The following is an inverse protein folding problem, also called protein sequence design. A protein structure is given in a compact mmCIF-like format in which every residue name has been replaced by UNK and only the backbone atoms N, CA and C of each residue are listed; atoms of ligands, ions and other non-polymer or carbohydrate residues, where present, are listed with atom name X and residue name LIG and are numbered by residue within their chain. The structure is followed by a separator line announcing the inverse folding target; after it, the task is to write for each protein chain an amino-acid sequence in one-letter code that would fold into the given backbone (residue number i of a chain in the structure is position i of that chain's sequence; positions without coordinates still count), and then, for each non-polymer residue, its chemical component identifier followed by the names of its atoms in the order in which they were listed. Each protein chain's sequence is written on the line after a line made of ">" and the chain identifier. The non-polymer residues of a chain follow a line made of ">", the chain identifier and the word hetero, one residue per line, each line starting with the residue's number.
data_IF_516122825060
#
_entry.id   IF_516122825060
#
_cell.length_a   1.000
_cell.length_b   1.000
_cell.length_c   1.000
_cell.angle_alpha   90.00
_cell.angle_beta   90.00
_cell.angle_gamma   90.00
#
_symmetry.space_group_name_H-M   'P 1'
#
loop_
_entity.id
_entity.type
_entity.pdbx_description
1 polymer ?
#
# COMPACT_ATOMS: atom_id res chain seq x y z
N UNK A 1 6.11 3.21 -10.49
CA UNK A 1 7.69 4.11 -10.40
C UNK A 1 8.35 3.34 -8.90
N UNK A 2 9.72 3.16 -9.05
CA UNK A 2 10.27 2.43 -8.17
C UNK A 2 11.89 3.66 -7.59
N UNK A 3 12.30 3.24 -5.85
CA UNK A 3 12.75 3.63 -5.48
C UNK A 3 13.94 2.99 -4.90
N UNK A 4 14.88 3.12 -3.63
CA UNK A 4 15.58 2.23 -2.37
C UNK A 4 14.70 1.61 -1.84
N UNK A 5 13.44 1.85 -1.48
CA UNK A 5 12.51 1.32 -0.91
C UNK A 5 11.77 -0.19 -1.55
N UNK A 6 11.97 0.34 -2.71
CA UNK A 6 10.91 -0.61 -3.84
C UNK A 6 9.80 -0.18 -5.03
N UNK A 7 9.07 -1.08 -4.98
CA UNK A 7 8.23 -0.16 -5.98
C UNK A 7 7.54 -0.03 -5.53
N UNK A 8 6.79 1.67 -5.91
CA UNK A 8 5.48 2.16 -5.27
C UNK A 8 4.51 2.97 -6.37
N UNK A 9 3.42 3.55 -5.69
CA UNK A 9 2.10 4.49 -6.33
C UNK A 9 1.56 5.30 -5.82
N UNK A 10 1.33 6.40 -6.08
CA UNK A 10 0.47 7.42 -5.32
C UNK A 10 -0.84 7.22 -4.65
N UNK A 11 -0.89 6.77 -3.71
CA UNK A 11 -2.71 6.28 -3.39
C UNK A 11 -3.35 7.39 -2.51
N UNK A 12 -2.96 8.96 -3.04
CA UNK A 12 -3.90 9.56 -3.08
C UNK A 12 -3.23 11.03 -3.84
N UNK A 13 -3.32 10.62 -5.31
CA UNK A 13 -2.71 11.75 -6.18
C UNK A 13 -2.63 13.34 -6.35
N UNK A 14 -3.72 13.92 -5.16
CA UNK A 14 -3.51 15.20 -4.81
C UNK A 14 -2.73 15.67 -3.49
N UNK A 15 -1.63 14.53 -3.01
CA UNK A 15 -1.00 14.09 -1.89
C UNK A 15 0.11 13.43 -2.09
N UNK A 16 1.51 14.06 -2.84
CA UNK A 16 2.69 13.06 -3.21
C UNK A 16 3.13 12.67 -2.30
N UNK A 17 3.21 13.37 -0.86
CA UNK A 17 4.34 13.10 0.25
C UNK A 17 3.68 11.84 0.43
N UNK A 18 2.49 11.04 0.60
CA UNK A 18 2.34 9.67 0.99
C UNK A 18 2.33 8.72 -0.40
N UNK A 19 3.25 7.87 -0.08
CA UNK A 19 3.43 6.72 -1.15
C UNK A 19 3.00 5.11 -0.69
N UNK A 20 2.47 4.63 -1.76
CA UNK A 20 2.21 3.29 -1.18
C UNK A 20 3.18 2.29 -1.68
N UNK A 21 4.14 1.86 -1.07
CA UNK A 21 4.75 0.76 -1.57
C UNK A 21 4.34 -0.55 -1.38
N UNK A 22 4.93 -1.49 -2.69
CA UNK A 22 4.23 -2.78 -2.71
C UNK A 22 5.71 -3.39 -3.28
N UNK A 23 5.62 -5.21 -2.97
CA UNK A 23 6.57 -6.19 -3.24
C UNK A 23 5.69 -7.62 -3.53
N UNK A 24 5.99 -8.15 -3.85
CA UNK A 24 5.40 -9.40 -4.31
C UNK A 24 5.81 -10.48 -3.19
N UNK A 25 4.59 -11.51 -2.66
CA UNK A 25 4.97 -12.43 -1.31
C UNK A 25 4.86 -13.92 -2.43
N UNK A 26 4.60 -14.74 -1.25
CA UNK A 26 4.36 -15.97 -2.20
C UNK A 26 3.04 -16.32 -2.69
N UNK A 27 1.94 -15.66 -2.14
CA UNK A 27 0.72 -15.92 -2.43
C UNK A 27 -0.33 -14.51 -2.61
N UNK A 28 0.33 -13.36 -2.38
CA UNK A 28 0.03 -12.29 -2.75
C UNK A 28 0.62 -11.07 -2.39
N UNK A 29 -0.04 -9.91 -3.13
CA UNK A 29 0.95 -9.11 -2.61
C UNK A 29 0.87 -8.06 -1.19
N UNK A 30 1.90 -7.62 -0.41
CA UNK A 30 2.08 -6.97 0.62
C UNK A 30 1.93 -5.48 -0.06
N UNK A 31 1.61 -4.98 1.53
CA UNK A 31 1.74 -3.29 1.28
C UNK A 31 2.07 -2.42 2.64
N UNK A 32 3.17 -1.46 2.08
CA UNK A 32 3.79 -0.97 3.11
C UNK A 32 3.57 0.54 2.82
N UNK A 33 2.76 1.83 3.70
CA UNK A 33 2.13 2.87 3.44
C UNK A 33 4.16 3.61 3.93
N UNK A 34 4.24 5.39 3.31
CA UNK A 34 5.31 5.63 3.37
C UNK A 34 4.50 6.91 3.88
N UNK A 35 5.17 8.42 4.43
CA UNK A 35 4.18 9.56 4.36
C UNK A 35 5.87 10.60 5.08
N UNK A 36 5.45 11.37 4.45
CA UNK A 36 6.40 12.28 4.12
C UNK A 36 7.08 13.06 5.72
N UNK A 37 5.14 13.39 6.18
CA UNK A 37 5.86 14.31 7.32
C UNK A 37 5.30 12.93 8.75
N UNK A 38 5.15 11.95 8.73
CA UNK A 38 5.44 11.33 9.53
C UNK A 38 6.19 9.52 9.05
N UNK A 39 7.69 9.80 9.28
CA UNK A 39 8.62 8.56 8.61
C UNK A 39 8.53 7.77 9.61
N UNK A 40 8.19 8.07 10.68
CA UNK A 40 7.97 7.20 11.86
C UNK A 40 6.96 6.16 11.61
N UNK A 41 6.10 6.05 10.90
CA UNK A 41 4.86 5.63 10.57
C UNK A 41 5.77 4.25 9.79
N UNK A 42 6.71 4.29 8.87
CA UNK A 42 7.28 3.26 8.12
C UNK A 42 7.82 2.30 9.41
N UNK A 43 8.63 2.85 9.97
CA UNK A 43 8.84 2.36 11.40
C UNK A 43 8.22 1.40 12.30
N UNK A 44 7.32 2.21 12.46
CA UNK A 44 5.66 1.07 13.64
C UNK A 44 4.85 0.33 12.36
N UNK A 45 5.27 0.46 11.69
CA UNK A 45 4.41 -0.24 10.76
C UNK A 45 4.96 -1.59 9.12
N UNK A 46 4.85 -2.54 9.48
CA UNK A 46 5.73 -3.28 8.44
C UNK A 46 4.46 -4.17 7.48
N UNK A 47 5.00 -4.79 6.54
CA UNK A 47 4.54 -4.73 5.51
C UNK A 47 3.36 -5.73 5.88
N UNK A 48 1.91 -5.45 5.00
CA UNK A 48 0.63 -6.31 5.42
C UNK A 48 0.51 -6.55 4.23
N UNK A 49 0.08 -8.21 4.20
CA UNK A 49 -0.60 -8.63 2.70
C UNK A 49 -1.84 -8.26 2.73
N UNK A 50 -2.31 -8.56 1.42
CA UNK A 50 -3.46 -7.95 1.03
C UNK A 50 -4.73 -8.67 1.87
N UNK A 51 -4.79 -9.82 1.97
CA UNK A 51 -5.74 -10.76 2.83
C UNK A 51 -5.62 -9.93 4.35
N UNK A 52 -4.72 -9.88 5.08
CA UNK A 52 -5.21 -8.99 6.36
C UNK A 52 -5.76 -7.30 5.96
N UNK A 53 -5.28 -6.50 4.51
CA UNK A 53 -5.98 -5.62 4.42
C UNK A 53 -7.59 -5.65 4.50
N UNK A 54 -7.61 -6.89 3.71
CA UNK A 54 -9.66 -6.81 3.22
C UNK A 54 -10.12 -7.45 5.07
N UNK A 55 -9.78 -8.27 5.65
CA UNK A 55 -9.84 -8.73 6.50
C UNK A 55 -10.28 -7.07 7.69
N UNK A 56 -9.27 -6.42 7.67
CA UNK A 56 -9.37 -5.26 8.12
C UNK A 56 -10.48 -4.48 7.59
N UNK A 57 -10.63 -4.27 5.95
CA UNK A 57 -11.48 -3.15 5.55
C UNK A 57 -13.17 -3.76 6.26
N UNK A 58 -13.15 -5.47 6.02
CA UNK A 58 -14.79 -5.82 6.61
C UNK A 58 -15.04 -5.50 7.91
N UNK A 59 -14.06 -4.88 8.86
CA UNK A 59 -14.10 -4.51 10.00
C UNK A 59 -14.90 -2.71 10.56
N UNK A 60 -14.57 -2.66 9.21
CA UNK A 60 -15.02 -0.63 9.35
C UNK A 60 -15.85 -0.70 8.76
N UNK A 61 -17.28 -0.55 9.21
CA UNK A 61 -18.63 -0.81 8.28
C UNK A 61 -18.74 1.18 8.90
N UNK A 62 -19.45 1.74 7.51
CA UNK A 62 -20.28 2.72 7.63
C UNK A 62 -18.53 4.27 8.00
N UNK A 63 -17.24 4.23 8.22
CA UNK A 63 -16.04 4.84 7.96
C UNK A 63 -16.26 5.57 7.44
N UNK A 64 -15.14 6.84 7.08
CA UNK A 64 -14.89 7.24 5.77
C UNK A 64 -13.54 7.07 5.14
N UNK A 65 -13.04 6.04 6.11
CA UNK A 65 -11.69 5.28 5.43
C UNK A 65 -12.03 4.42 4.81
N UNK A 66 -11.67 4.52 3.54
CA UNK A 66 -12.10 3.61 2.27
C UNK A 66 -10.38 2.79 1.97
N UNK A 67 -10.28 1.56 2.24
CA UNK A 67 -9.08 0.94 2.13
C UNK A 67 -8.98 0.73 0.60
N UNK A 68 -9.88 -0.21 -0.15
CA UNK A 68 -9.44 0.12 -1.76
C UNK A 68 -9.34 1.46 -2.29
N UNK A 69 -9.37 2.47 -1.62
CA UNK A 69 -8.71 3.96 -2.32
C UNK A 69 -6.91 3.84 -2.31
N UNK A 70 -6.65 3.67 -1.19
CA UNK A 70 -5.55 3.44 -0.48
C UNK A 70 -4.82 2.01 -0.79
N UNK A 71 -5.29 1.14 -0.84
CA UNK A 71 -4.65 -0.50 -1.35
C UNK A 71 -5.48 -0.93 -2.04
N UNK A 72 -4.95 -0.28 -3.80
CA UNK A 72 -5.07 -0.56 -5.24
C UNK A 72 -4.72 -1.79 -5.23
N UNK A 73 -5.40 -3.01 -4.96
CA UNK A 73 -5.20 -4.34 -5.70
C UNK A 73 -4.50 -4.65 -7.13
N UNK A 74 -5.23 -3.91 -7.91
CA UNK A 74 -4.79 -3.82 -9.42
C UNK A 74 -3.30 -2.71 -9.82
N UNK A 75 -3.31 -1.53 -9.36
CA UNK A 75 -1.91 -0.93 -9.14
C UNK A 75 -1.02 -1.91 -8.60
N UNK A 76 -1.18 -2.40 -7.68
CA UNK A 76 -0.18 -3.18 -6.97
C UNK A 76 0.66 -4.38 -8.08
N UNK A 77 -0.67 -5.06 -8.10
CA UNK A 77 -0.36 -6.11 -9.55
C UNK A 77 0.72 -5.60 -10.40
N UNK A 78 -0.25 -4.49 -11.48
CA UNK A 78 0.46 -3.96 -12.18
C UNK A 78 2.09 -3.19 -12.17
N UNK A 79 2.16 -3.11 -11.02
CA UNK A 79 3.68 -2.79 -10.72
C UNK A 79 4.44 -3.84 -10.73
N UNK A 80 4.04 -4.93 -9.93
CA UNK A 80 4.89 -6.14 -10.09
C UNK A 80 5.05 -7.07 -11.03
N UNK A 81 3.97 -6.84 -12.12
CA UNK A 81 3.92 -7.21 -13.42
C UNK A 81 4.93 -6.84 -14.29
N UNK A 82 5.33 -5.31 -14.04
CA UNK A 82 6.37 -4.99 -14.80
C UNK A 82 7.77 -5.23 -14.35
N UNK A 83 8.12 -5.27 -13.27
CA UNK A 83 9.20 -5.69 -12.67
C UNK A 83 9.67 -7.21 -12.99
N UNK A 84 9.08 -8.22 -13.37
CA UNK A 84 9.14 -10.03 -13.67
C UNK A 84 9.40 -9.73 -15.17
#
# INVERSE_FOLDING_TARGET
>A
MKDNLGLYYYPFPQNKKVRMYVRAAADEPEFRMWNQDDPQMWEEHEWVPYSAITQAAAMYKGAAFDPNRAYDLNAAMALIREQS
#
